data_IF_666426895275
#
_entry.id   IF_666426895275
#
_cell.length_a   1.000
_cell.length_b   1.000
_cell.length_c   1.000
_cell.angle_alpha   90.00
_cell.angle_beta   90.00
_cell.angle_gamma   90.00
#
_symmetry.space_group_name_H-M   'P 1'
#
loop_
_entity.id
_entity.type
_entity.pdbx_description
1 polymer ?
#
# COMPACT_ATOMS: atom_id res chain seq x y z
N UNK A 1 -5.97 7.61 21.39
CA UNK A 1 -7.11 6.73 20.90
C UNK A 1 -7.74 8.17 19.86
N UNK A 2 -7.03 8.14 18.55
CA UNK A 2 -7.74 9.12 17.67
C UNK A 2 -7.43 8.24 16.37
N UNK A 3 -7.79 8.03 15.57
CA UNK A 3 -7.93 7.17 14.38
C UNK A 3 -7.48 7.90 13.43
N UNK A 4 -6.44 7.83 12.80
CA UNK A 4 -5.97 8.78 11.79
C UNK A 4 -6.22 8.69 10.61
N UNK A 5 -7.49 9.18 9.90
CA UNK A 5 -7.42 9.32 8.81
C UNK A 5 -7.02 9.75 8.06
N UNK A 6 -5.84 9.49 7.38
CA UNK A 6 -5.32 10.05 6.15
C UNK A 6 -4.89 9.57 4.81
N UNK A 7 -5.65 10.28 4.00
CA UNK A 7 -5.93 9.45 2.70
C UNK A 7 -4.80 10.56 2.25
N UNK A 8 -3.62 9.59 1.52
CA UNK A 8 -2.61 9.83 1.27
C UNK A 8 -3.12 10.13 0.02
N UNK A 9 -2.68 10.73 -0.67
CA UNK A 9 -3.01 11.26 -2.17
C UNK A 9 -1.61 10.74 -2.95
N UNK A 10 -1.37 9.44 -3.49
CA UNK A 10 -0.61 9.23 -4.52
C UNK A 10 -0.97 9.77 -5.71
N UNK A 11 -0.03 10.85 -6.36
CA UNK A 11 0.42 10.86 -8.03
C UNK A 11 0.33 9.93 -8.90
N UNK A 12 -0.97 9.79 -9.85
CA UNK A 12 -0.66 8.71 -10.70
C UNK A 12 -0.09 9.20 -11.98
N UNK A 13 1.00 8.35 -11.96
CA UNK A 13 1.70 8.17 -13.24
C UNK A 13 0.88 7.75 -14.08
N UNK A 14 0.30 7.95 -15.35
CA UNK A 14 -0.48 7.70 -16.42
C UNK A 14 -0.02 6.27 -17.00
N UNK A 15 -0.64 5.06 -16.78
CA UNK A 15 -0.52 3.85 -16.91
C UNK A 15 -1.43 3.78 -18.49
N UNK A 16 -1.31 3.38 -19.45
CA UNK A 16 -1.83 3.68 -20.53
C UNK A 16 -3.16 2.74 -20.61
N UNK A 17 -4.39 3.14 -20.66
CA UNK A 17 -6.00 2.80 -20.13
C UNK A 17 -6.25 1.63 -21.68
N UNK A 18 -6.21 0.35 -21.18
CA UNK A 18 -6.62 -0.38 -21.52
C UNK A 18 -7.92 -0.54 -21.71
N UNK A 19 -8.42 -0.77 -22.97
CA UNK A 19 -10.25 -0.50 -23.63
C UNK A 19 -11.38 -1.24 -22.65
N UNK A 20 -12.31 -0.80 -22.11
CA UNK A 20 -12.93 -1.67 -20.97
C UNK A 20 -13.47 -2.97 -22.03
N UNK A 21 -13.42 -4.05 -21.68
CA UNK A 21 -13.96 -5.05 -22.34
C UNK A 21 -15.66 -5.44 -21.42
N UNK A 22 -16.26 -5.20 -22.63
CA UNK A 22 -17.99 -5.10 -22.58
C UNK A 22 -18.77 -6.57 -21.59
N UNK A 23 -19.13 -5.51 -20.15
CA UNK A 23 -19.61 -6.11 -18.82
C UNK A 23 -20.77 -7.15 -19.43
N UNK A 24 -20.13 -8.04 -18.24
CA UNK A 24 -21.34 -8.93 -17.41
C UNK A 24 -21.03 -8.86 -16.24
N UNK A 25 -21.65 -9.46 -15.45
CA UNK A 25 -21.77 -9.19 -13.86
C UNK A 25 -20.35 -10.19 -13.71
N UNK A 26 -19.33 -11.01 -14.34
CA UNK A 26 -18.48 -11.13 -13.66
C UNK A 26 -17.21 -9.87 -13.86
N UNK A 27 -17.50 -8.92 -14.66
CA UNK A 27 -16.41 -7.97 -14.60
C UNK A 27 -16.75 -6.81 -13.42
N UNK A 28 -17.67 -6.80 -13.23
CA UNK A 28 -18.10 -6.08 -11.74
C UNK A 28 -17.32 -7.04 -10.64
N UNK A 29 -17.64 -7.96 -10.26
CA UNK A 29 -16.97 -8.63 -9.28
C UNK A 29 -15.62 -8.71 -8.95
N UNK A 30 -14.60 -8.43 -10.53
CA UNK A 30 -13.58 -8.25 -10.38
C UNK A 30 -12.93 -6.75 -9.53
N UNK A 31 -13.93 -6.17 -10.14
CA UNK A 31 -13.50 -4.85 -9.72
C UNK A 31 -13.79 -4.63 -8.06
N UNK A 32 -14.69 -5.54 -7.22
CA UNK A 32 -14.47 -5.43 -5.76
C UNK A 32 -14.00 -6.68 -5.13
N UNK A 33 -13.89 -7.21 -5.84
CA UNK A 33 -12.25 -8.24 -5.25
C UNK A 33 -10.87 -7.57 -5.32
N UNK A 34 -10.43 -6.65 -6.19
CA UNK A 34 -9.73 -6.00 -6.40
C UNK A 34 -9.36 -4.92 -5.33
N UNK A 35 -10.45 -3.89 -5.25
CA UNK A 35 -10.83 -2.91 -4.05
C UNK A 35 -10.24 -3.69 -2.59
N UNK A 36 -11.15 -4.94 -2.31
CA UNK A 36 -10.97 -5.60 -1.08
C UNK A 36 -9.48 -6.05 -0.91
N UNK A 37 -8.80 -6.78 -1.52
CA UNK A 37 -7.80 -7.16 -2.05
C UNK A 37 -6.49 -5.93 -1.14
N UNK A 38 -6.54 -5.05 -2.11
CA UNK A 38 -5.95 -3.74 -1.92
C UNK A 38 -5.74 -3.24 0.06
N UNK A 39 -7.27 -2.95 -0.21
CA UNK A 39 -8.23 -2.30 1.17
C UNK A 39 -7.37 -2.77 2.60
N UNK A 40 -7.61 -4.33 2.83
CA UNK A 40 -7.21 -5.25 3.65
C UNK A 40 -5.61 -5.30 3.51
N UNK A 41 -4.88 -5.18 2.33
CA UNK A 41 -3.45 -5.38 2.83
C UNK A 41 -2.73 -3.45 2.89
N UNK A 42 -3.31 -3.06 2.55
CA UNK A 42 -2.82 -1.08 3.05
C UNK A 42 -3.03 -1.34 4.59
N UNK A 43 -4.39 -1.61 5.27
CA UNK A 43 -4.56 -1.44 6.51
C UNK A 43 -3.85 -2.55 7.45
N UNK A 44 -3.57 -3.16 7.11
CA UNK A 44 -2.05 -4.09 7.62
C UNK A 44 -0.84 -3.95 7.54
N UNK A 45 -0.73 -3.05 6.14
CA UNK A 45 0.74 -2.61 6.01
C UNK A 45 0.66 -1.00 6.63
N UNK A 46 -0.24 -0.53 6.42
CA UNK A 46 -0.43 1.01 7.53
C UNK A 46 0.14 0.79 8.93
N UNK A 47 -0.41 -0.12 9.45
CA UNK A 47 -0.35 -0.29 10.84
C UNK A 47 1.18 -0.84 11.44
N UNK A 48 1.80 -1.62 10.62
CA UNK A 48 3.00 -1.96 10.69
C UNK A 48 3.91 -1.05 10.50
N UNK A 49 3.81 -0.28 9.13
CA UNK A 49 5.11 0.58 8.70
C UNK A 49 4.67 1.71 9.87
N UNK A 50 3.52 2.31 10.36
CA UNK A 50 3.37 3.43 11.74
C UNK A 50 3.92 2.86 12.92
N UNK A 51 4.26 1.76 12.89
CA UNK A 51 4.83 1.09 14.38
C UNK A 51 6.16 1.25 14.32
N UNK A 52 7.02 0.82 13.23
CA UNK A 52 8.04 0.42 12.65
C UNK A 52 8.71 2.12 12.02
N UNK A 53 8.05 2.74 11.12
CA UNK A 53 8.79 4.35 11.55
C UNK A 53 8.73 5.44 12.37
N UNK A 54 7.43 4.87 13.48
CA UNK A 54 7.69 5.85 14.90
C UNK A 54 9.07 5.14 15.74
N UNK A 55 9.24 4.22 15.62
CA UNK A 55 10.57 3.41 16.35
C UNK A 55 11.97 3.84 15.93
N UNK A 56 11.71 3.50 14.42
CA UNK A 56 13.19 4.25 13.81
C UNK A 56 13.22 5.78 13.83
N UNK A 57 12.32 6.78 13.96
CA UNK A 57 12.42 7.97 14.06
C UNK A 57 13.16 8.38 15.93
N UNK A 58 12.30 7.78 16.79
CA UNK A 58 12.96 7.83 17.71
C UNK A 58 14.36 7.50 18.18
N UNK A 59 14.94 6.10 17.64
CA UNK A 59 16.07 6.16 17.70
C UNK A 59 16.89 6.76 16.72
N UNK A 60 16.61 7.33 15.42
CA UNK A 60 17.41 8.49 14.59
C UNK A 60 17.57 9.56 15.28
N UNK A 61 16.56 9.94 16.04
CA UNK A 61 17.10 10.87 16.95
C UNK A 61 18.19 10.80 18.34
N UNK A 62 18.55 10.03 18.56
CA UNK A 62 19.47 9.67 19.48
C UNK A 62 20.73 9.62 18.91
N UNK A 63 20.64 8.62 17.58
CA UNK A 63 22.30 8.23 16.51
C UNK A 63 21.86 8.29 14.96
N UNK A 64 21.90 9.43 14.28
CA UNK A 64 21.48 9.47 12.99
C UNK A 64 22.08 8.78 12.36
N UNK A 65 23.43 8.17 12.93
CA UNK A 65 23.85 7.04 12.18
C UNK A 65 23.06 5.54 11.97
N UNK A 66 22.40 5.76 13.07
CA UNK A 66 21.13 4.43 12.53
C UNK A 66 20.07 4.66 11.51
N UNK A 67 20.42 5.87 11.08
CA UNK A 67 19.41 6.23 9.84
C UNK A 67 19.24 5.46 8.73
N UNK A 68 21.02 5.05 8.24
CA UNK A 68 21.19 4.05 7.38
C UNK A 68 20.19 2.71 7.65
N UNK A 69 20.45 1.83 9.09
CA UNK A 69 20.26 0.97 9.17
C UNK A 69 18.19 0.50 9.74
N UNK A 70 17.84 1.88 9.87
CA UNK A 70 16.10 2.22 10.06
C UNK A 70 15.58 2.38 8.59
N UNK A 71 16.00 3.07 7.53
CA UNK A 71 15.35 3.48 6.51
C UNK A 71 14.67 1.85 5.72
N UNK A 72 15.59 1.07 5.93
CA UNK A 72 15.53 -0.35 5.21
C UNK A 72 14.20 -0.97 5.55
N UNK A 73 14.32 -1.04 6.81
CA UNK A 73 12.87 -1.89 7.49
C UNK A 73 12.18 -1.05 7.45
N UNK A 74 11.41 0.18 6.82
CA UNK A 74 10.51 0.54 7.16
C UNK A 74 9.89 0.37 5.79
N UNK A 75 10.56 0.58 4.65
CA UNK A 75 10.92 0.43 3.34
C UNK A 75 10.45 -1.70 3.11
N UNK A 76 11.30 -2.28 3.70
CA UNK A 76 10.28 -4.21 3.90
C UNK A 76 9.36 -3.74 4.48
N UNK A 77 8.58 -3.19 5.19
CA UNK A 77 7.38 -3.10 6.12
C UNK A 77 6.28 -2.33 4.84
N UNK A 78 6.72 -1.76 4.21
CA UNK A 78 6.02 -1.05 3.17
C UNK A 78 5.35 -1.94 1.78
N UNK A 79 6.16 -2.97 1.66
CA UNK A 79 6.44 -4.32 0.56
C UNK A 79 4.90 -4.75 0.57
N UNK A 80 4.61 -5.12 1.72
CA UNK A 80 2.92 -6.12 2.23
C UNK A 80 1.45 -5.27 1.48
N UNK A 81 1.95 -3.54 1.35
CA UNK A 81 1.10 -2.58 0.26
C UNK A 81 1.17 -2.88 -1.17
N UNK A 82 2.12 -2.98 -1.45
CA UNK A 82 2.75 -2.65 -2.68
C UNK A 82 2.26 -4.82 -3.07
N UNK A 83 2.80 -5.72 -2.05
CA UNK A 83 2.02 -6.63 -2.50
C UNK A 83 0.48 -7.06 -3.44
N UNK A 84 -0.40 -6.43 -2.26
CA UNK A 84 -1.44 -6.40 -2.27
C UNK A 84 -2.22 -5.48 -3.66
N UNK A 85 -1.44 -4.58 -3.84
CA UNK A 85 -1.47 -3.44 -5.34
C UNK A 85 -1.35 -4.16 -6.23
N UNK A 86 -0.30 -5.35 -6.02
CA UNK A 86 0.05 -6.03 -7.43
C UNK A 86 -1.05 -7.03 -7.63
N UNK A 87 -1.71 -8.15 -6.59
CA UNK A 87 -2.42 -8.89 -6.59
C UNK A 87 -3.61 -8.34 -7.08
N UNK A 88 -3.99 -6.42 -6.88
CA UNK A 88 -5.18 -6.19 -7.38
C UNK A 88 -5.11 -5.69 -9.18
N UNK A 89 -3.72 -5.63 -9.32
CA UNK A 89 -3.55 -5.15 -10.91
C UNK A 89 -3.40 -6.70 -11.19
N UNK A 90 -2.99 -7.89 -11.35
CA UNK A 90 -3.66 -8.92 -11.68
C UNK A 90 -5.12 -9.67 -11.91
N UNK A 91 -5.97 -8.83 -11.04
CA UNK A 91 -7.17 -9.17 -11.04
C UNK A 91 -7.93 -8.38 -12.00
N UNK A 92 -7.51 -7.24 -12.00
CA UNK A 92 -7.96 -5.78 -13.22
C UNK A 92 -7.29 -6.25 -14.96
N UNK A 93 -6.29 -7.10 -14.63
CA UNK A 93 -5.46 -7.15 -15.70
C UNK A 93 -5.75 -8.53 -16.70
N UNK A 94 -5.74 -9.32 -15.64
CA UNK A 94 -6.83 -10.82 -16.07
C UNK A 94 -7.66 -10.99 -16.33
#
# INVERSE_FOLDING_TARGET
MALVSVAVAVAEAAVPEAAPAAGGFGSGIKYVAAALAVGIACIGGGMAVGKIGAAAMGAMSENAELSGKALPFVGLAEGICLWGFLVALFIILM
#
